data_IF_900551931319
#
_entry.id   IF_900551931319
#
_cell.length_a   1.000
_cell.length_b   1.000
_cell.length_c   1.000
_cell.angle_alpha   90.00
_cell.angle_beta   90.00
_cell.angle_gamma   90.00
#
_symmetry.space_group_name_H-M   'P 1'
#
loop_
_entity.id
_entity.type
_entity.pdbx_description
1 polymer ?
#
# COMPACT_ATOMS: atom_id res chain seq x y z
N UNK A 1 7.22 10.09 -10.25
CA UNK A 1 5.84 9.97 -10.27
C UNK A 1 5.04 9.13 -11.33
N UNK A 2 4.26 8.04 -11.14
CA UNK A 2 3.68 7.17 -12.34
C UNK A 2 2.58 7.33 -11.97
N UNK A 3 1.53 6.56 -13.35
CA UNK A 3 0.66 6.23 -12.91
C UNK A 3 0.31 5.02 -13.43
N UNK A 4 -0.31 4.54 -12.37
CA UNK A 4 -0.75 3.00 -11.88
C UNK A 4 -2.21 2.92 -12.67
N UNK A 5 -2.36 1.48 -13.46
CA UNK A 5 -3.77 1.14 -13.04
C UNK A 5 -3.95 0.01 -12.13
N UNK A 6 -4.60 0.19 -10.93
CA UNK A 6 -4.88 -1.12 -10.47
C UNK A 6 -6.16 -2.19 -10.61
N UNK A 7 -5.54 -3.46 -11.13
CA UNK A 7 -7.00 -4.05 -11.37
C UNK A 7 -6.49 -5.60 -10.71
N UNK A 8 -8.07 -6.34 -11.52
CA UNK A 8 -8.03 -7.69 -10.71
C UNK A 8 -9.74 -8.40 -10.59
N UNK A 9 -9.75 -9.14 -10.33
CA UNK A 9 -11.44 -9.73 -10.06
C UNK A 9 -12.04 -8.94 -8.45
N UNK A 10 -13.32 -9.19 -8.13
CA UNK A 10 -13.68 -8.78 -7.17
C UNK A 10 -13.35 -9.42 -5.89
N UNK A 11 -12.75 -8.33 -4.64
CA UNK A 11 -12.84 -9.02 -3.46
C UNK A 11 -10.84 -9.20 -3.95
N UNK A 12 -10.40 -9.21 -5.11
CA UNK A 12 -8.68 -9.36 -4.95
C UNK A 12 -8.00 -8.31 -3.85
N UNK A 13 -9.05 -7.35 -3.42
CA UNK A 13 -7.83 -6.27 -2.71
C UNK A 13 -7.63 -5.26 -3.63
N UNK A 14 -7.75 -4.91 -4.82
CA UNK A 14 -7.61 -3.50 -4.97
C UNK A 14 -7.42 -1.92 -4.74
N UNK A 15 -8.20 -1.59 -3.66
CA UNK A 15 -8.61 -0.68 -2.77
C UNK A 15 -8.41 -1.12 -2.02
N UNK A 16 -7.78 -2.29 -1.35
CA UNK A 16 -6.66 -2.27 -0.38
C UNK A 16 -5.47 -1.82 -0.46
N UNK A 17 -4.59 -2.47 -1.87
CA UNK A 17 -3.11 -1.94 -2.12
C UNK A 17 -3.91 -0.50 -2.47
N UNK A 18 -4.47 0.68 -3.27
CA UNK A 18 -4.53 1.40 -2.98
C UNK A 18 -4.62 2.51 -1.53
N UNK A 19 -4.94 1.93 -0.65
CA UNK A 19 -5.21 2.43 0.14
C UNK A 19 -4.00 1.90 1.59
N UNK A 20 -3.06 1.13 0.84
CA UNK A 20 -2.14 0.59 1.62
C UNK A 20 -1.31 1.97 0.89
N UNK A 21 -1.06 2.42 -0.14
CA UNK A 21 -0.44 3.35 -1.03
C UNK A 21 -0.62 4.68 -0.16
N UNK A 22 -1.59 4.73 -0.14
CA UNK A 22 -2.19 6.17 0.76
C UNK A 22 -1.50 6.28 1.95
N UNK A 23 -1.47 5.49 2.97
CA UNK A 23 -0.75 5.16 3.86
C UNK A 23 0.21 5.56 3.91
N UNK A 24 1.05 4.75 3.17
CA UNK A 24 3.20 5.26 2.88
C UNK A 24 2.85 6.81 2.23
N UNK A 25 1.53 7.34 1.97
CA UNK A 25 1.99 8.75 1.63
C UNK A 25 1.76 9.87 2.78
N UNK A 26 0.91 9.42 3.75
CA UNK A 26 0.45 10.31 4.67
C UNK A 26 1.59 10.33 5.85
N UNK A 27 1.97 8.98 5.53
CA UNK A 27 3.29 8.88 7.44
C UNK A 27 4.47 10.33 6.71
N UNK A 28 4.66 9.98 4.76
CA UNK A 28 5.43 11.53 4.43
C UNK A 28 4.69 12.73 4.29
N UNK A 29 3.83 13.27 4.86
CA UNK A 29 3.39 14.21 4.99
C UNK A 29 2.97 14.73 3.71
N UNK A 30 2.51 13.79 2.56
CA UNK A 30 2.57 13.72 1.55
C UNK A 30 0.81 14.23 0.57
N UNK A 31 0.47 15.06 -0.16
CA UNK A 31 -1.17 15.35 0.05
C UNK A 31 -1.72 13.71 -0.77
N UNK A 32 -2.65 13.22 -0.22
CA UNK A 32 -3.52 12.70 -0.34
C UNK A 32 -5.06 12.65 -1.05
N UNK A 33 -5.45 12.14 -2.13
CA UNK A 33 -6.52 12.29 -2.65
C UNK A 33 -7.62 11.37 -2.89
N UNK A 34 -8.79 11.33 -2.51
CA UNK A 34 -9.68 10.11 -3.51
C UNK A 34 -11.02 10.45 -3.31
N UNK A 35 -11.59 9.80 -4.29
CA UNK A 35 -12.98 9.75 -4.16
C UNK A 35 -13.90 8.63 -3.86
N UNK A 36 -13.33 8.36 -2.76
CA UNK A 36 -14.24 7.68 -1.16
C UNK A 36 -13.83 7.92 -0.13
N UNK A 37 -14.07 7.73 0.90
CA UNK A 37 -13.67 8.11 2.36
C UNK A 37 -12.31 7.24 2.98
N UNK A 38 -11.63 7.86 3.44
CA UNK A 38 -10.57 7.55 3.72
C UNK A 38 -10.50 7.76 5.48
N UNK A 39 -10.28 7.10 6.31
CA UNK A 39 -10.21 7.03 7.56
C UNK A 39 -8.85 6.57 8.64
N UNK A 40 -8.00 7.40 8.61
CA UNK A 40 -6.60 7.09 9.51
C UNK A 40 -6.57 7.50 11.01
N UNK A 41 -7.94 8.19 11.41
CA UNK A 41 -7.23 8.32 12.61
C UNK A 41 -6.83 7.57 13.80
N UNK A 42 -7.09 6.05 13.53
CA UNK A 42 -6.46 5.04 14.48
C UNK A 42 -5.36 4.51 13.78
N UNK A 43 -4.54 4.88 12.55
CA UNK A 43 -3.78 4.69 12.02
C UNK A 43 -2.39 4.84 13.09
N UNK A 44 -0.89 4.82 13.15
CA UNK A 44 -0.26 4.62 13.72
C UNK A 44 0.91 5.00 12.72
N UNK A 45 1.82 6.36 13.24
CA UNK A 45 2.80 6.65 12.30
C UNK A 45 2.07 7.70 11.12
N UNK A 46 1.13 8.01 11.37
CA UNK A 46 1.12 9.16 10.12
C UNK A 46 1.43 10.33 10.83
N UNK A 47 1.09 10.62 9.90
CA UNK A 47 2.09 12.21 10.28
C UNK A 47 1.19 13.20 10.70
N UNK A 48 1.50 14.34 11.70
CA UNK A 48 0.10 14.90 12.21
C UNK A 48 -0.35 15.90 11.49
N UNK A 49 0.70 16.28 10.52
CA UNK A 49 -0.18 17.38 9.80
C UNK A 49 -0.86 16.68 8.35
N UNK A 50 -1.07 15.43 8.00
CA UNK A 50 -1.47 15.09 6.83
C UNK A 50 -2.82 15.01 6.92
N UNK A 51 -3.54 15.26 5.29
CA UNK A 51 -4.99 15.36 5.83
C UNK A 51 -5.35 14.25 4.22
N UNK A 52 -6.32 13.93 4.38
CA UNK A 52 -7.29 13.75 2.71
C UNK A 52 -8.00 14.39 2.69
N UNK A 53 -7.97 14.75 0.65
CA UNK A 53 -8.78 15.18 0.51
C UNK A 53 -9.90 14.22 -0.19
N UNK A 54 -11.17 14.42 -0.15
CA UNK A 54 -12.04 13.67 -0.85
C UNK A 54 -13.03 14.41 -2.41
N UNK A 55 -12.56 13.81 -3.10
CA UNK A 55 -13.73 14.13 -4.26
C UNK A 55 -15.15 13.20 -4.39
N UNK A 56 -15.71 14.12 -5.38
CA UNK A 56 -17.00 13.42 -5.68
C UNK A 56 -16.96 11.70 -5.91
N UNK A 57 -17.95 11.23 -6.13
CA UNK A 57 -17.60 9.30 -6.16
C UNK A 57 -17.46 9.21 -7.97
N UNK A 58 -17.78 10.29 -8.94
CA UNK A 58 -17.58 10.34 -10.42
C UNK A 58 -16.92 12.24 -10.54
N UNK A 59 -15.43 12.12 -10.12
CA UNK A 59 -14.70 13.57 -10.61
C UNK A 59 -15.42 13.94 -11.71
N UNK A 60 -14.84 14.78 -11.79
CA UNK A 60 -15.03 15.92 -13.58
C UNK A 60 -13.59 16.71 -13.71
N UNK A 61 -13.23 16.93 -14.88
CA UNK A 61 -11.95 17.74 -14.63
C UNK A 61 -11.64 19.00 -13.81
N UNK A 62 -13.05 19.53 -13.80
CA UNK A 62 -13.00 20.85 -13.32
C UNK A 62 -12.55 20.52 -11.60
N UNK A 63 -13.10 19.29 -11.15
CA UNK A 63 -12.84 18.66 -9.86
C UNK A 63 -10.98 18.70 -9.61
N UNK A 64 -10.39 17.77 -10.76
CA UNK A 64 -9.27 17.55 -10.63
C UNK A 64 -8.31 18.87 -11.12
N UNK A 65 -8.92 19.83 -11.47
CA UNK A 65 -8.23 21.37 -11.78
C UNK A 65 -7.79 21.97 -10.35
N UNK A 66 -9.07 21.90 -9.22
CA UNK A 66 -9.22 22.53 -8.25
C UNK A 66 -8.49 21.99 -6.92
N UNK A 67 -7.44 20.68 -7.75
CA UNK A 67 -6.85 20.24 -6.10
C UNK A 67 -5.30 20.77 -6.62
N UNK A 68 -5.14 21.79 -8.14
CA UNK A 68 -3.70 21.84 -8.26
C UNK A 68 -2.49 21.65 -7.93
N UNK A 69 -1.45 22.18 -7.72
CA UNK A 69 0.17 20.93 -8.02
C UNK A 69 0.01 19.83 -6.37
N UNK A 70 0.00 18.43 -6.62
CA UNK A 70 -0.04 17.54 -5.91
C UNK A 70 1.42 17.77 -4.50
N UNK A 71 2.98 18.40 -5.42
CA UNK A 71 3.88 18.39 -4.34
C UNK A 71 4.97 19.06 -5.49
N UNK A 72 5.75 19.94 -4.75
CA UNK A 72 6.65 20.86 -5.36
C UNK A 72 8.02 19.49 -6.19
N UNK A 73 8.08 18.59 -5.78
CA UNK A 73 9.22 18.07 -6.57
C UNK A 73 8.62 16.54 -6.74
N UNK A 74 9.47 15.62 -7.81
CA UNK A 74 8.81 14.16 -7.86
C UNK A 74 8.74 13.58 -6.66
N UNK A 75 9.97 13.81 -5.49
CA UNK A 75 10.08 12.80 -4.44
C UNK A 75 9.19 13.34 -3.64
N UNK A 76 8.18 14.21 -3.93
CA UNK A 76 6.83 14.76 -2.78
C UNK A 76 5.80 15.00 -3.51
N UNK A 77 5.79 14.40 -4.48
CA UNK A 77 4.33 13.92 -5.35
C UNK A 77 3.00 13.19 -4.48
N UNK A 78 1.72 14.54 -4.93
CA UNK A 78 0.97 13.94 -3.94
C UNK A 78 0.41 12.36 -4.74
N UNK A 79 -0.83 12.00 -3.93
CA UNK A 79 -1.09 10.58 -4.64
C UNK A 79 -2.77 10.84 -4.98
N UNK A 80 -3.30 10.39 -5.83
CA UNK A 80 -4.75 10.47 -6.67
C UNK A 80 -4.96 9.51 -6.67
N UNK A 81 -6.14 9.00 -6.04
CA UNK A 81 -6.78 7.37 -5.97
C UNK A 81 -8.30 8.02 -6.68
N UNK A 82 -8.29 7.23 -7.48
CA UNK A 82 -9.94 7.14 -8.39
C UNK A 82 -10.35 5.53 -8.26
N UNK A 83 -11.35 5.40 -7.26
CA UNK A 83 -11.97 3.87 -7.83
C UNK A 83 -13.06 4.21 -8.53
N UNK A 84 -13.37 2.30 -8.75
CA UNK A 84 -13.99 2.69 -10.26
C UNK A 84 -13.96 3.42 -11.03
N UNK A 85 -12.42 3.69 -11.66
CA UNK A 85 -12.55 4.85 -12.83
C UNK A 85 -12.94 4.48 -14.17
N UNK A 86 -13.23 3.06 -14.49
CA UNK A 86 -14.18 2.93 -15.85
C UNK A 86 -15.76 3.56 -15.30
N UNK A 87 -16.06 4.63 -14.20
CA UNK A 87 -17.03 5.36 -14.78
C UNK A 87 -16.96 6.50 -15.40
N UNK A 88 -15.67 7.51 -14.74
CA UNK A 88 -14.70 8.25 -15.26
C UNK A 88 -15.03 8.56 -16.98
N UNK A 89 -14.00 7.22 -17.03
CA UNK A 89 -13.43 7.03 -18.50
C UNK A 89 -13.60 5.51 -19.64
N UNK A 90 -15.37 5.71 -19.10
CA UNK A 90 -16.04 4.47 -20.27
C UNK A 90 -15.73 5.17 -21.86
N UNK A 91 -15.26 3.73 -22.44
CA UNK A 91 -15.20 4.23 -24.05
C UNK A 91 -16.61 4.49 -24.44
N UNK A 92 -18.12 4.16 -23.66
CA UNK A 92 -19.17 4.59 -24.37
C UNK A 92 -19.36 6.11 -24.27
N UNK A 93 -18.59 6.84 -23.98
CA UNK A 93 -18.74 8.65 -23.93
C UNK A 93 -17.66 8.77 -24.28
N UNK A 94 -17.49 8.55 -25.38
CA UNK A 94 -16.56 8.89 -26.09
C UNK A 94 -16.52 10.45 -26.55
N UNK A 95 -17.73 11.13 -26.77
CA UNK A 95 -17.55 12.63 -27.01
C UNK A 95 -18.24 13.25 -25.98
N UNK A 96 -18.08 12.91 -25.10
CA UNK A 96 -18.04 14.03 -23.76
C UNK A 96 -17.10 14.48 -23.51
N UNK A 97 -17.10 15.74 -23.17
CA UNK A 97 -15.72 16.97 -23.16
C UNK A 97 -15.56 16.71 -21.84
N UNK A 98 -16.09 16.24 -20.71
CA UNK A 98 -16.13 16.23 -19.17
C UNK A 98 -14.33 15.13 -19.33
N UNK A 99 -14.88 14.02 -20.03
CA UNK A 99 -14.25 12.85 -20.18
C UNK A 99 -12.56 13.28 -21.09
N UNK A 100 -13.10 14.40 -22.53
CA UNK A 100 -11.57 14.42 -22.87
C UNK A 100 -10.64 15.18 -21.81
N UNK A 101 -11.62 16.38 -20.85
CA UNK A 101 -10.62 17.59 -19.79
C UNK A 101 -10.28 16.53 -18.70
N UNK A 102 -10.88 15.33 -18.88
CA UNK A 102 -9.68 14.27 -17.17
C UNK A 102 -8.99 13.51 -17.96
N UNK A 103 -8.75 13.21 -19.36
CA UNK A 103 -7.90 12.36 -20.25
C UNK A 103 -6.63 13.86 -20.07
N UNK A 104 -6.59 15.39 -20.47
CA UNK A 104 -6.02 16.12 -20.30
C UNK A 104 -5.19 16.10 -19.60
N UNK A 105 -5.79 16.36 -18.15
CA UNK A 105 -5.87 16.47 -16.88
C UNK A 105 -4.92 15.31 -16.50
N UNK A 106 -5.07 14.12 -16.84
CA UNK A 106 -4.20 13.14 -16.30
C UNK A 106 -2.75 12.90 -17.26
N UNK A 107 -2.73 13.42 -18.24
CA UNK A 107 -1.62 13.14 -19.29
C UNK A 107 -0.62 14.68 -18.59
N UNK A 108 -1.41 15.27 -17.54
CA UNK A 108 -0.59 16.49 -17.21
C UNK A 108 -0.17 16.26 -15.79
N UNK A 109 -0.77 15.20 -15.15
CA UNK A 109 -0.55 14.87 -14.12
C UNK A 109 0.84 14.87 -13.32
N UNK A 110 1.51 14.25 -13.50
CA UNK A 110 3.10 14.31 -14.05
C UNK A 110 3.55 15.83 -13.61
N UNK A 111 3.77 16.73 -14.20
CA UNK A 111 3.56 17.76 -14.39
C UNK A 111 3.42 18.88 -13.39
N UNK A 112 1.35 18.11 -13.14
CA UNK A 112 1.40 18.59 -11.74
C UNK A 112 1.65 18.40 -10.59
N UNK A 113 2.52 17.07 -10.47
CA UNK A 113 3.44 16.68 -9.31
C UNK A 113 2.41 15.62 -8.65
N UNK A 114 1.64 14.62 -8.95
CA UNK A 114 0.68 13.80 -8.90
C UNK A 114 0.73 12.45 -9.56
N UNK A 115 0.80 11.19 -8.49
CA UNK A 115 0.91 9.69 -8.71
C UNK A 115 -0.37 9.87 -8.76
N UNK A 116 -0.96 8.69 -9.64
CA UNK A 116 -1.94 8.59 -10.01
C UNK A 116 -1.92 6.99 -9.76
N UNK A 117 -4.10 7.05 -9.12
CA UNK A 117 -3.75 5.06 -8.83
C UNK A 117 -4.97 5.11 -9.50
N UNK A 118 -5.22 4.51 -10.69
CA UNK A 118 -6.75 4.65 -10.93
C UNK A 118 -7.25 2.56 -10.80
N UNK A 119 -8.33 3.07 -9.93
CA UNK A 119 -9.01 1.64 -9.62
C UNK A 119 -10.05 0.95 -10.80
N UNK A 120 -9.62 -0.60 -11.34
CA UNK A 120 -10.50 -0.59 -12.32
C UNK A 120 -10.84 -2.39 -12.32
N UNK A 121 -12.19 -3.01 -12.97
CA UNK A 121 -12.18 -4.59 -12.53
C UNK A 121 -11.68 -4.83 -13.89
N UNK A 122 -11.17 -4.29 -14.89
CA UNK A 122 -10.63 -5.23 -16.35
C UNK A 122 -10.47 -4.14 -16.87
N UNK A 123 -9.12 -4.21 -17.56
CA UNK A 123 -8.87 -3.26 -18.73
C UNK A 123 -9.56 -2.90 -19.78
N UNK A 124 -10.05 -3.62 -20.24
CA UNK A 124 -11.19 -3.38 -21.62
C UNK A 124 -12.65 -2.54 -21.01
N UNK A 125 -12.58 -2.10 -19.86
CA UNK A 125 -13.34 -1.30 -19.66
C UNK A 125 -13.42 0.43 -19.57
N UNK A 126 -11.64 0.34 -19.87
CA UNK A 126 -11.19 2.02 -20.11
C UNK A 126 -11.36 1.39 -21.82
N UNK A 127 -11.33 2.95 -22.15
CA UNK A 127 -10.74 3.03 -23.80
C UNK A 127 -9.69 3.18 -24.31
N UNK A 128 -9.34 2.97 -25.40
CA UNK A 128 -8.55 2.69 -25.83
C UNK A 128 -7.16 3.79 -25.96
N UNK A 129 -7.80 4.94 -25.91
CA UNK A 129 -7.02 5.58 -25.80
C UNK A 129 -6.06 5.74 -24.08
N UNK A 130 -7.17 5.97 -23.37
CA UNK A 130 -6.65 5.80 -22.03
C UNK A 130 -5.63 4.81 -21.75
N UNK A 131 -5.92 3.72 -22.26
CA UNK A 131 -5.00 2.51 -22.49
C UNK A 131 -3.44 2.69 -22.58
N UNK A 132 -3.46 3.47 -24.25
CA UNK A 132 -2.36 3.68 -24.89
C UNK A 132 -1.90 4.77 -24.15
N UNK A 133 -2.37 5.78 -23.77
CA UNK A 133 -1.39 6.87 -22.76
C UNK A 133 -1.18 6.63 -21.19
N UNK A 134 -1.98 5.59 -20.72
CA UNK A 134 -1.51 5.71 -19.14
C UNK A 134 -1.25 3.76 -18.70
N UNK A 135 -1.19 2.71 -19.50
CA UNK A 135 -1.09 1.62 -19.57
C UNK A 135 0.22 1.29 -19.37
N UNK A 136 1.38 2.01 -19.12
CA UNK A 136 2.90 1.90 -18.91
C UNK A 136 2.67 1.30 -17.57
N UNK A 137 1.94 1.37 -16.47
CA UNK A 137 2.49 0.34 -15.49
C UNK A 137 0.72 -0.29 -14.66
N UNK A 138 0.91 -1.50 -15.26
CA UNK A 138 -0.31 -1.89 -14.43
C UNK A 138 -0.04 -3.01 -13.07
N UNK A 139 -1.03 -3.02 -12.08
CA UNK A 139 -0.71 -3.37 -11.14
C UNK A 139 -2.38 -4.83 -10.95
N UNK A 140 -1.29 -5.76 -11.23
CA UNK A 140 -2.42 -7.00 -10.81
C UNK A 140 -3.01 -7.40 -9.47
N UNK A 141 -3.99 -7.19 -8.85
CA UNK A 141 -4.19 -7.99 -7.52
C UNK A 141 -4.42 -9.50 -7.32
N UNK A 142 -4.32 -10.32 -6.68
CA UNK A 142 -4.58 -11.21 -6.34
C UNK A 142 -4.57 -11.86 -4.86
N UNK A 143 -5.53 -12.67 -4.86
CA UNK A 143 -5.52 -12.89 -2.89
C UNK A 143 -4.77 -14.24 -3.58
N UNK A 144 -3.94 -14.57 -1.94
CA UNK A 144 -3.03 -15.73 -1.98
C UNK A 144 -4.20 -16.56 -0.63
N UNK A 145 -5.00 -15.86 -0.46
CA UNK A 145 -5.98 -16.91 0.59
C UNK A 145 -6.60 -18.02 0.29
N UNK A 146 -7.02 -17.69 -1.17
CA UNK A 146 -7.61 -18.89 -2.02
C UNK A 146 -6.69 -19.88 -2.42
N UNK A 147 -5.16 -20.01 -2.93
CA UNK A 147 -4.52 -20.78 -2.81
C UNK A 147 -4.19 -21.29 -1.63
N UNK A 148 -3.82 -22.97 -2.04
CA UNK A 148 -4.11 -24.28 -0.93
C UNK A 148 -2.42 -24.66 -1.57
N UNK A 149 -1.25 -24.34 -0.14
CA UNK A 149 -0.28 -25.15 -0.34
C UNK A 149 -0.43 -26.82 -0.60
N UNK A 150 0.08 -27.30 -1.47
CA UNK A 150 -0.23 -28.58 -1.73
C UNK A 150 -1.63 -29.36 -1.56
N UNK A 151 -2.45 -28.16 -1.54
CA UNK A 151 -4.26 -28.66 -2.20
C UNK A 151 -4.48 -29.13 -0.58
N UNK A 152 -3.76 -28.55 0.55
CA UNK A 152 -4.49 -29.15 1.87
C UNK A 152 -4.00 -27.85 2.93
N UNK A 153 -3.10 -27.05 3.05
CA UNK A 153 -2.69 -26.04 4.06
C UNK A 153 -3.34 -24.71 3.25
N UNK A 154 -4.50 -24.03 3.97
CA UNK A 154 -4.95 -22.60 3.48
C UNK A 154 -3.84 -21.67 3.84
N UNK A 155 -2.80 -20.87 2.95
CA UNK A 155 -2.40 -19.73 2.44
C UNK A 155 -2.87 -18.19 3.20
N UNK A 156 -1.75 -17.67 4.33
CA UNK A 156 -2.33 -16.89 5.20
C UNK A 156 -3.09 -15.90 4.14
N UNK A 157 -3.79 -15.36 4.66
CA UNK A 157 -4.73 -13.99 4.45
C UNK A 157 -3.64 -12.78 3.96
N UNK A 158 -3.06 -13.16 2.83
CA UNK A 158 -2.25 -12.14 2.46
C UNK A 158 -2.34 -11.99 0.49
N UNK A 159 -2.59 -10.64 0.45
CA UNK A 159 -2.62 -9.79 -1.13
C UNK A 159 -1.47 -9.57 -1.87
N UNK A 160 -1.10 -10.06 -3.07
CA UNK A 160 -0.16 -9.83 -4.22
C UNK A 160 -0.37 -9.02 -5.00
N UNK A 161 -0.15 -7.78 -5.06
CA UNK A 161 0.24 -6.66 -6.42
C UNK A 161 1.22 -6.76 -7.14
N UNK A 162 1.23 -7.49 -8.05
CA UNK A 162 2.06 -7.59 -8.92
C UNK A 162 2.20 -6.41 -10.34
N UNK A 163 3.15 -5.65 -10.23
CA UNK A 163 3.54 -4.29 -10.58
C UNK A 163 3.60 -5.24 -12.41
N UNK A 164 3.26 -4.39 -13.04
CA UNK A 164 4.01 -4.82 -15.14
C UNK A 164 4.01 -3.95 -15.91
N UNK A 165 5.23 -3.48 -16.22
CA UNK A 165 5.18 -2.63 -17.60
C UNK A 165 4.82 -3.03 -18.74
N UNK A 166 3.41 -2.24 -18.63
CA UNK A 166 2.77 -2.42 -20.34
C UNK A 166 1.11 -3.10 -19.47
N UNK A 167 0.17 -3.52 -20.70
CA UNK A 167 -0.63 -3.83 -20.29
C UNK A 167 -1.01 -5.33 -21.01
N UNK A 168 -0.10 -5.85 -21.69
CA UNK A 168 0.08 -7.44 -21.96
C UNK A 168 0.08 -8.31 -20.92
N UNK A 169 -0.43 -9.47 -21.08
CA UNK A 169 -0.10 -10.64 -20.75
C UNK A 169 1.39 -11.42 -20.23
N UNK A 170 1.87 -10.89 -21.22
CA UNK A 170 3.42 -10.92 -21.63
C UNK A 170 4.30 -9.95 -20.94
N UNK A 171 3.93 -8.83 -20.31
CA UNK A 171 4.51 -7.56 -19.87
C UNK A 171 5.19 -7.83 -18.89
N UNK A 172 6.81 -7.55 -19.16
CA UNK A 172 7.73 -7.97 -17.56
C UNK A 172 7.18 -7.53 -16.24
N UNK A 173 7.76 -7.98 -15.32
CA UNK A 173 7.15 -7.67 -13.88
C UNK A 173 8.28 -6.59 -13.25
N UNK A 174 7.61 -5.37 -13.05
CA UNK A 174 8.33 -4.71 -12.03
C UNK A 174 8.49 -4.78 -10.66
N UNK A 175 7.76 -5.25 -10.37
CA UNK A 175 7.39 -5.33 -9.07
C UNK A 175 6.54 -6.41 -8.00
N UNK A 176 6.56 -6.75 -6.98
CA UNK A 176 5.90 -7.56 -6.46
C UNK A 176 5.73 -7.27 -4.76
N UNK A 177 4.31 -6.45 -4.61
CA UNK A 177 4.39 -6.13 -2.86
C UNK A 177 3.05 -6.70 -2.64
N UNK A 178 3.71 -7.73 -1.39
CA UNK A 178 2.74 -8.03 -0.37
C UNK A 178 1.82 -6.92 0.82
N UNK A 179 0.49 -7.13 0.80
CA UNK A 179 -0.36 -6.63 1.84
C UNK A 179 -1.48 -7.28 2.29
N UNK A 180 -1.59 -7.19 3.91
CA UNK A 180 -2.27 -7.58 4.23
C UNK A 180 -3.82 -6.47 4.64
N UNK A 181 -5.08 -7.41 4.21
CA UNK A 181 -5.87 -6.39 4.00
C UNK A 181 -6.68 -5.73 5.45
N UNK A 182 -6.46 -6.52 6.22
CA UNK A 182 -7.07 -6.94 7.93
C UNK A 182 -5.97 -5.30 8.62
N UNK A 183 -4.89 -4.79 8.23
CA UNK A 183 -4.62 -4.27 9.01
C UNK A 183 -4.33 -2.63 8.06
N UNK A 184 -5.81 -2.35 7.06
CA UNK A 184 -5.88 -1.13 6.45
C UNK A 184 -7.18 -1.49 6.31
N UNK A 185 -8.16 -2.47 6.41
CA UNK A 185 -9.47 -2.51 6.45
C UNK A 185 -10.61 -1.29 7.23
N UNK A 186 -10.02 -0.70 8.14
CA UNK A 186 -10.54 -0.36 9.28
C UNK A 186 -10.50 1.34 8.78
N UNK A 187 -9.37 1.90 7.31
CA UNK A 187 -9.45 2.91 6.58
C UNK A 187 -10.51 3.31 5.71
N UNK A 188 -11.13 2.29 5.39
CA UNK A 188 -11.80 2.63 4.39
C UNK A 188 -13.17 2.07 4.30
N UNK A 189 -14.63 2.20 4.24
CA UNK A 189 -16.10 1.20 4.21
C UNK A 189 -15.59 0.45 2.73
N UNK A 190 -16.20 -0.47 2.82
CA UNK A 190 -15.78 -1.77 1.82
C UNK A 190 -17.20 -1.70 0.69
N UNK A 191 -18.53 -1.57 1.37
CA UNK A 191 -20.02 -1.93 1.21
C UNK A 191 -20.05 -0.32 0.58
N UNK A 192 -19.45 1.04 1.04
CA UNK A 192 -20.02 2.07 0.09
C UNK A 192 -20.15 1.94 -1.03
N UNK A 193 -21.47 2.44 -1.47
CA UNK A 193 -22.12 2.14 -3.40
C UNK A 193 -22.01 3.60 -3.50
N UNK A 194 -21.30 3.46 -4.97
CA UNK A 194 -21.11 4.86 -5.78
C UNK A 194 -22.74 5.26 -6.08
N UNK A 195 -23.31 6.38 -6.14
CA UNK A 195 -24.44 7.02 -6.97
C UNK A 195 -24.39 7.87 -7.79
N UNK A 196 -24.35 6.95 -8.31
CA UNK A 196 -24.29 8.05 -10.06
C UNK A 196 -25.44 9.87 -9.67
N UNK A 197 -25.93 9.51 -9.29
CA UNK A 197 -27.12 10.73 -8.83
C UNK A 197 -26.53 11.33 -8.31
N UNK A 198 -25.47 10.94 -7.06
CA UNK A 198 -24.94 11.97 -6.42
C UNK A 198 -23.54 12.89 -6.67
N UNK A 199 -23.42 12.76 -7.51
CA UNK A 199 -21.87 13.37 -8.84
C UNK A 199 -22.12 14.44 -9.15
N UNK A 200 -23.56 14.69 -9.46
CA UNK A 200 -24.44 15.92 -10.23
C UNK A 200 -24.14 17.47 -9.53
N UNK A 201 -23.57 17.89 -8.46
CA UNK A 201 -23.43 18.93 -8.04
C UNK A 201 -22.92 19.82 -8.73
N UNK A 202 -22.91 21.30 -9.44
CA UNK A 202 -22.17 22.15 -10.51
C UNK A 202 -20.93 22.50 -9.30
N UNK A 203 -20.77 22.04 -8.23
CA UNK A 203 -19.53 22.94 -7.33
C UNK A 203 -18.87 21.04 -6.82
N UNK A 204 -17.79 21.24 -7.20
CA UNK A 204 -16.65 20.53 -6.28
C UNK A 204 -15.99 20.83 -4.64
N UNK A 205 -17.13 20.15 -3.47
CA UNK A 205 -16.82 20.39 -2.72
C UNK A 205 -15.70 19.35 -1.76
N UNK A 206 -14.58 20.14 -2.57
CA UNK A 206 -13.11 19.24 -1.29
C UNK A 206 -13.22 19.37 -0.25
N UNK A 207 -13.95 17.98 0.70
CA UNK A 207 -13.94 17.98 1.86
C UNK A 207 -12.43 17.86 2.51
N UNK A 208 -12.02 18.60 3.00
CA UNK A 208 -10.73 18.45 3.94
C UNK A 208 -11.29 17.61 5.07
N UNK A 209 -10.57 16.22 5.44
CA UNK A 209 -10.98 15.83 6.67
C UNK A 209 -9.45 15.90 7.25
N UNK A 210 -9.15 16.63 8.65
CA UNK A 210 -7.90 16.58 9.33
C UNK A 210 -7.96 15.18 9.90
N UNK A 211 -7.03 14.44 9.25
CA UNK A 211 -6.90 13.31 10.36
C UNK A 211 -5.74 13.77 11.46
N UNK A 212 -6.62 14.00 12.50
CA UNK A 212 -6.51 14.37 13.53
C UNK A 212 -5.43 13.42 14.54
N UNK A 213 -4.52 12.79 14.15
CA UNK A 213 -3.70 11.46 14.95
C UNK A 213 -2.70 12.65 15.31
N UNK A 214 -3.14 12.17 16.77
CA UNK A 214 -1.81 11.98 17.94
C UNK A 214 -0.86 11.22 17.35
N UNK A 215 0.14 11.84 17.56
CA UNK A 215 1.31 10.87 17.42
C UNK A 215 1.53 9.22 18.28
N UNK A 216 0.91 8.44 17.88
CA UNK A 216 1.14 7.19 19.50
C UNK A 216 2.50 7.13 18.66
N UNK A 217 3.57 6.89 19.64
CA UNK A 217 4.72 6.25 19.11
C UNK A 217 4.36 4.69 19.35
N UNK A 218 5.09 4.21 18.05
CA UNK A 218 4.31 2.62 18.00
C UNK A 218 4.77 1.94 19.00
N UNK A 219 3.70 1.47 19.75
CA UNK A 219 3.70 0.26 20.83
C UNK A 219 4.79 -0.45 20.35
N UNK A 220 6.37 -0.13 20.96
CA UNK A 220 7.20 -1.80 20.35
C UNK A 220 6.18 -2.85 21.10
N UNK A 221 6.78 -3.70 19.90
CA UNK A 221 5.58 -4.76 19.96
C UNK A 221 6.27 -5.80 21.14
N UNK A 222 5.31 -5.92 22.51
CA UNK A 222 6.03 -6.70 23.09
C UNK A 222 7.01 -7.84 23.02
N UNK A 223 6.30 -8.67 21.93
CA UNK A 223 7.15 -9.81 21.06
C UNK A 223 8.67 -9.77 20.71
N UNK A 224 8.75 -8.06 20.37
CA UNK A 224 10.16 -7.98 19.78
C UNK A 224 11.40 -8.11 21.51
N UNK A 225 10.46 -7.11 22.30
CA UNK A 225 11.38 -7.08 23.53
C UNK A 225 11.59 -8.79 23.87
N UNK A 226 10.26 -9.32 23.99
CA UNK A 226 10.46 -10.50 24.77
C UNK A 226 11.15 -11.50 24.42
N UNK A 227 11.12 -11.31 23.18
CA UNK A 227 12.02 -12.38 21.95
C UNK A 227 13.78 -12.03 22.16
N UNK A 228 13.59 -10.54 22.15
CA UNK A 228 15.46 -9.90 22.60
C UNK A 228 15.75 -10.65 24.21
N UNK A 229 15.10 -10.75 24.95
CA UNK A 229 14.69 -11.25 25.80
C UNK A 229 15.37 -12.42 25.89
N UNK A 230 14.75 -13.46 25.04
CA UNK A 230 14.74 -14.92 25.18
C UNK A 230 16.34 -15.36 24.75
N UNK A 231 16.73 -14.36 23.70
CA UNK A 231 17.88 -14.50 22.62
C UNK A 231 18.85 -14.35 24.19
N UNK A 232 18.44 -13.33 24.75
CA UNK A 232 19.61 -13.15 26.06
C UNK A 232 19.73 -14.00 26.79
N UNK A 233 19.16 -14.82 27.30
CA UNK A 233 18.55 -15.70 28.26
C UNK A 233 19.35 -17.04 27.69
N UNK A 234 19.24 -16.94 26.49
CA UNK A 234 19.96 -18.11 25.93
C UNK A 234 21.34 -18.33 25.72
N UNK A 235 21.67 -17.18 24.98
CA UNK A 235 22.89 -17.01 25.07
C UNK A 235 23.86 -16.88 26.00
N UNK A 236 22.94 -16.32 27.95
CA UNK A 236 23.74 -16.37 29.04
C UNK A 236 23.46 -18.05 29.07
N UNK A 237 22.76 -18.56 28.90
CA UNK A 237 22.78 -20.36 29.41
C UNK A 237 23.58 -20.98 28.65
N UNK A 238 23.81 -20.29 27.53
CA UNK A 238 25.20 -21.24 26.62
C UNK A 238 26.77 -20.81 27.07
N UNK A 239 26.87 -19.41 27.00
CA UNK A 239 27.96 -18.81 27.65
C UNK A 239 28.11 -19.81 29.41
N UNK A 240 27.60 -19.79 29.62
CA UNK A 240 27.58 -20.35 31.68
C UNK A 240 27.92 -21.99 31.32
N UNK A 241 27.01 -22.83 30.37
CA UNK A 241 27.55 -23.77 30.14
C UNK A 241 29.05 -24.13 29.55
N UNK A 242 29.30 -23.36 28.45
CA UNK A 242 30.50 -23.10 27.86
C UNK A 242 31.95 -23.00 28.82
N UNK A 243 31.49 -21.75 30.11
CA UNK A 243 32.40 -21.69 31.09
C UNK A 243 32.44 -22.79 31.83
N UNK A 244 31.72 -23.75 32.11
CA UNK A 244 31.59 -24.86 33.01
C UNK A 244 32.40 -25.92 32.11
N UNK A 245 32.33 -26.18 30.89
CA UNK A 245 32.72 -27.46 29.80
C UNK A 245 34.15 -27.02 30.49
N UNK A 246 34.69 -25.49 30.24
CA UNK A 246 36.09 -25.01 29.86
C UNK A 246 36.66 -25.46 31.70
N UNK A 247 36.15 -25.08 32.25
CA UNK A 247 36.85 -24.74 34.02
C UNK A 247 37.24 -27.03 34.08
N UNK A 248 36.32 -27.88 33.75
CA UNK A 248 36.56 -29.41 33.58
C UNK A 248 37.69 -29.91 32.83
N UNK A 249 37.60 -29.16 31.84
CA UNK A 249 38.82 -29.67 31.12
C UNK A 249 39.89 -28.71 31.61
N UNK A 250 40.29 -28.21 32.63
CA UNK A 250 41.49 -27.64 32.49
C UNK A 250 41.84 -28.13 34.08
N UNK A 251 40.80 -28.84 34.89
CA UNK A 251 40.76 -29.67 36.07
C UNK A 251 41.48 -30.46 35.32
N UNK A 252 40.59 -31.92 34.57
CA UNK A 252 40.90 -32.61 34.04
C UNK A 252 42.14 -32.57 33.47
N UNK A 253 43.03 -31.79 32.92
CA UNK A 253 44.54 -31.43 32.73
C UNK A 253 45.55 -31.45 33.41
N UNK A 254 45.00 -30.94 34.62
CA UNK A 254 45.73 -29.96 36.03
C UNK A 254 45.96 -31.71 36.41
N UNK A 255 44.74 -32.53 36.79
CA UNK A 255 44.77 -34.14 37.45
C UNK A 255 45.53 -34.51 36.41
N UNK A 256 45.67 -35.15 35.30
CA UNK A 256 46.54 -35.47 34.79
C UNK A 256 47.55 -35.58 34.66
N UNK A 257 48.12 -34.13 34.49
CA UNK A 257 49.42 -33.65 34.80
C UNK A 257 49.89 -34.15 36.14
N UNK A 258 49.40 -34.08 37.13
CA UNK A 258 49.83 -34.49 38.59
C UNK A 258 50.15 -35.53 38.71
N UNK A 259 49.28 -36.53 38.05
CA UNK A 259 49.29 -38.23 38.26
C UNK A 259 50.59 -38.73 37.02
N UNK A 260 50.95 -37.76 36.46
CA UNK A 260 52.32 -38.18 35.11
C UNK A 260 53.73 -37.93 35.65
N UNK A 261 53.14 -36.47 36.91
CA UNK A 261 54.43 -36.56 37.92
C UNK A 261 54.77 -37.62 39.31
N UNK A 262 53.89 -38.31 39.51
CA UNK A 262 53.69 -39.28 40.30
C UNK A 262 54.59 -40.98 40.25
N UNK A 263 54.44 -41.13 38.98
CA UNK A 263 54.67 -42.49 38.35
C UNK A 263 56.52 -41.80 37.86
#
# INVERSE_FOLDING_TARGET
MSFRIAMGTLGSGKTSFAVSEAYAYLKKNRRVVANFDLDFTSFPAVHPDSYVLVLPDIPRAADLHALGRGGPSEHEAGLLIIDEGAFCLNSRQWADKERQGLIEWFALSRKLGWDVILIIQHIQALDKQVRLLFGESLVLCKRLDKLKLMGIIPLPKVHLAVTRYGTEATAPVSGRTFFRPKTIGAAYDTNKLFDPAMTGGPFCTLTRRLAVLRYQKPKQKFYIAAFMFCLRLIMAVSLMAWARTTDYALIQKKLGADYAKAI
#
